data_IF_844197282165
#
_entry.id   IF_844197282165
#
_cell.length_a   1.000
_cell.length_b   1.000
_cell.length_c   1.000
_cell.angle_alpha   90.00
_cell.angle_beta   90.00
_cell.angle_gamma   90.00
#
_symmetry.space_group_name_H-M   'P 1'
#
loop_
_entity.id
_entity.type
_entity.pdbx_description
1 polymer ?
#
# COMPACT_ATOMS: atom_id res chain seq x y z
N UNK A 1 3.21 11.27 -19.74
CA UNK A 1 2.00 10.73 -20.44
C UNK A 1 1.36 9.50 -19.97
N UNK A 2 2.04 8.23 -20.15
CA UNK A 2 1.43 6.61 -20.18
C UNK A 2 1.50 6.93 -18.38
N UNK A 3 2.50 7.51 -17.59
CA UNK A 3 2.36 7.42 -15.81
C UNK A 3 1.39 7.79 -15.31
N UNK A 4 0.58 9.02 -15.82
CA UNK A 4 -0.42 9.76 -15.09
C UNK A 4 -1.68 9.14 -15.54
N UNK A 5 -2.11 8.30 -17.07
CA UNK A 5 -2.83 7.49 -17.47
C UNK A 5 -2.97 6.39 -16.05
N UNK A 6 -2.08 5.69 -16.08
CA UNK A 6 -1.69 4.99 -15.05
C UNK A 6 -2.29 5.13 -12.79
N UNK A 7 -2.06 6.39 -13.03
CA UNK A 7 -2.35 7.13 -11.64
C UNK A 7 -3.54 7.22 -11.56
N UNK A 8 -4.42 7.75 -12.83
CA UNK A 8 -5.68 8.31 -12.57
C UNK A 8 -6.82 7.08 -12.87
N UNK A 9 -6.39 5.90 -13.35
CA UNK A 9 -7.35 4.93 -13.41
C UNK A 9 -6.91 3.91 -12.50
N UNK A 10 -5.93 3.99 -11.34
CA UNK A 10 -5.61 3.33 -10.25
C UNK A 10 -6.56 4.47 -9.34
N UNK A 11 -6.55 5.70 -8.89
CA UNK A 11 -7.31 6.44 -7.87
C UNK A 11 -8.57 6.00 -8.51
N UNK A 12 -9.25 6.01 -9.72
CA UNK A 12 -10.35 6.19 -10.13
C UNK A 12 -11.31 4.36 -9.73
N UNK A 13 -10.25 3.41 -9.89
CA UNK A 13 -10.50 1.66 -9.55
C UNK A 13 -10.60 1.98 -7.75
N UNK A 14 -9.75 2.79 -7.16
CA UNK A 14 -9.70 2.62 -5.95
C UNK A 14 -11.04 3.73 -5.35
N UNK A 15 -11.15 5.30 -5.88
CA UNK A 15 -12.51 5.77 -5.66
C UNK A 15 -14.12 5.01 -6.22
N UNK A 16 -13.90 4.19 -7.09
CA UNK A 16 -15.22 3.30 -7.33
C UNK A 16 -14.85 2.22 -6.60
N UNK A 17 -14.09 1.93 -5.94
CA UNK A 17 -14.00 0.62 -4.41
C UNK A 17 -14.75 1.39 -3.57
N UNK A 18 -14.14 2.26 -3.05
CA UNK A 18 -14.75 3.35 -1.83
C UNK A 18 -16.08 3.41 -1.97
N UNK A 19 -16.67 4.09 -3.23
CA UNK A 19 -17.85 4.18 -3.31
C UNK A 19 -18.78 3.02 -2.96
N UNK A 20 -18.53 2.03 -3.91
CA UNK A 20 -19.63 0.94 -3.60
C UNK A 20 -19.52 0.40 -2.09
N UNK A 21 -18.41 0.22 -1.50
CA UNK A 21 -18.13 0.17 0.11
C UNK A 21 -18.70 1.63 0.89
N UNK A 22 -19.18 2.48 0.65
CA UNK A 22 -19.57 3.51 1.21
C UNK A 22 -19.73 2.93 2.77
N UNK A 23 -20.68 2.13 2.92
CA UNK A 23 -21.49 2.05 4.25
C UNK A 23 -20.49 1.02 5.05
N UNK A 24 -19.35 0.34 4.47
CA UNK A 24 -18.52 -0.33 5.07
C UNK A 24 -17.38 -0.01 6.27
N UNK A 25 -17.92 1.17 5.91
CA UNK A 25 -16.80 2.09 7.54
C UNK A 25 -17.55 1.60 8.92
N UNK A 26 -19.00 1.42 8.90
CA UNK A 26 -19.45 0.86 10.43
C UNK A 26 -19.31 -0.06 10.78
N UNK A 27 -19.21 -1.15 9.53
CA UNK A 27 -18.96 -2.33 9.58
C UNK A 27 -17.76 -3.20 10.66
N UNK A 28 -17.99 -3.36 11.59
CA UNK A 28 -16.72 -3.83 12.20
C UNK A 28 -15.81 -5.24 11.41
N UNK A 29 -16.53 -5.48 11.05
CA UNK A 29 -15.42 -6.90 9.93
C UNK A 29 -15.11 -6.76 8.66
N UNK A 30 -15.45 -5.38 8.12
CA UNK A 30 -15.13 -4.68 6.79
C UNK A 30 -14.54 -3.27 6.78
N UNK A 31 -14.28 -3.06 7.71
CA UNK A 31 -13.66 -1.53 8.05
C UNK A 31 -12.15 -1.11 7.56
N UNK A 32 -11.71 -2.32 8.03
CA UNK A 32 -10.12 -2.60 7.94
C UNK A 32 -9.60 -2.85 6.59
N UNK A 33 -10.64 -3.39 5.71
CA UNK A 33 -10.60 -3.81 4.41
C UNK A 33 -10.79 -2.63 3.25
N UNK A 34 -11.51 -1.75 3.88
CA UNK A 34 -12.09 -0.32 3.74
C UNK A 34 -10.94 0.74 3.69
N UNK A 35 -10.37 0.71 5.17
CA UNK A 35 -9.37 1.61 5.53
C UNK A 35 -8.16 1.07 4.22
N UNK A 36 -7.86 -0.20 4.44
CA UNK A 36 -6.59 -0.86 3.29
C UNK A 36 -6.54 -0.10 2.34
N UNK A 37 -7.97 -0.13 1.20
CA UNK A 37 -7.82 0.79 -0.27
C UNK A 37 -7.71 2.33 0.40
N UNK A 38 -8.74 2.89 1.62
CA UNK A 38 -8.41 4.19 1.69
C UNK A 38 -6.77 4.49 1.65
N UNK A 39 -5.90 4.18 2.27
CA UNK A 39 -5.13 3.99 2.44
C UNK A 39 -4.24 4.41 1.53
N UNK A 40 -4.37 2.80 0.49
CA UNK A 40 -3.32 2.57 -0.68
C UNK A 40 -3.63 3.87 -2.06
N UNK A 41 -4.77 4.57 -1.81
CA UNK A 41 -5.56 5.46 -2.54
C UNK A 41 -4.71 6.57 -2.16
N UNK A 42 -4.51 6.62 -0.42
CA UNK A 42 -3.96 8.05 -0.09
C UNK A 42 -2.15 8.04 -0.64
N UNK A 43 -2.01 7.16 -0.05
CA UNK A 43 -0.48 6.60 -0.80
C UNK A 43 -0.04 6.97 -2.54
N UNK A 44 -1.02 6.52 -3.20
CA UNK A 44 -0.76 6.69 -4.64
C UNK A 44 -1.13 8.19 -4.94
N UNK A 45 -1.71 8.95 -4.22
CA UNK A 45 -1.83 10.80 -4.35
C UNK A 45 -1.55 11.62 -4.23
N UNK A 46 -0.45 10.54 -2.46
CA UNK A 46 0.45 11.31 -2.11
C UNK A 46 1.87 11.55 -2.46
N UNK A 47 1.99 10.03 -2.87
CA UNK A 47 3.00 9.64 -3.85
C UNK A 47 3.21 10.47 -5.25
N UNK A 48 2.01 10.82 -5.44
CA UNK A 48 1.87 11.12 -7.53
C UNK A 48 2.65 12.51 -7.74
N UNK A 49 3.60 12.85 -8.70
CA UNK A 49 3.99 13.99 -9.10
C UNK A 49 3.25 14.74 -9.35
N UNK A 50 1.90 15.24 -9.36
CA UNK A 50 1.13 16.39 -9.25
C UNK A 50 0.84 16.86 -7.73
N UNK A 51 1.02 15.43 -6.22
CA UNK A 51 1.12 15.81 -4.82
C UNK A 51 2.48 16.81 -4.78
N UNK A 52 3.57 15.93 -5.13
CA UNK A 52 4.93 16.95 -4.84
C UNK A 52 5.26 18.08 -5.41
N UNK A 53 4.31 18.42 -6.32
CA UNK A 53 4.12 20.04 -7.03
C UNK A 53 3.41 20.54 -6.61
N UNK A 54 2.58 20.69 -5.92
CA UNK A 54 1.44 21.15 -5.16
C UNK A 54 1.59 20.95 -3.35
N UNK A 55 1.35 20.03 -3.10
CA UNK A 55 0.83 19.93 -1.65
C UNK A 55 2.71 19.92 -0.87
N UNK A 56 3.09 19.10 -1.72
CA UNK A 56 4.82 19.09 -1.28
C UNK A 56 5.65 20.18 -1.27
N UNK A 57 5.40 21.49 -2.27
CA UNK A 57 5.55 22.54 -2.66
C UNK A 57 5.32 23.07 -1.02
N UNK A 58 4.31 23.23 -0.73
CA UNK A 58 3.63 23.44 1.17
C UNK A 58 4.05 23.09 1.60
N UNK A 59 4.00 21.61 1.82
CA UNK A 59 4.93 20.98 3.28
C UNK A 59 6.20 21.39 3.30
N UNK A 60 7.12 21.51 1.99
CA UNK A 60 8.56 22.47 2.21
C UNK A 60 8.12 23.61 2.70
N UNK A 61 7.46 24.27 2.24
CA UNK A 61 7.64 25.63 2.91
C UNK A 61 6.95 26.10 4.83
N UNK A 62 6.94 24.78 5.37
CA UNK A 62 6.05 24.62 6.70
C UNK A 62 7.17 24.09 7.26
N UNK A 63 7.84 23.29 6.56
CA UNK A 63 8.51 22.26 7.64
C UNK A 63 10.16 22.46 7.24
N UNK A 64 10.33 22.94 5.77
CA UNK A 64 11.96 22.88 5.36
C UNK A 64 12.43 21.40 4.69
N UNK A 65 11.60 20.39 4.67
CA UNK A 65 12.02 19.38 3.89
C UNK A 65 11.18 18.70 2.88
N UNK A 66 12.01 18.54 1.92
CA UNK A 66 11.40 18.22 0.78
C UNK A 66 10.99 16.48 1.16
N UNK A 67 9.80 16.30 -0.35
CA UNK A 67 9.54 15.29 -0.25
C UNK A 67 8.19 14.31 1.16
N UNK A 68 8.04 15.44 1.84
CA UNK A 68 7.20 15.21 3.14
C UNK A 68 5.82 14.46 2.70
N UNK A 69 5.17 14.74 1.80
CA UNK A 69 4.21 13.97 1.61
C UNK A 69 4.05 12.58 0.70
N UNK A 70 5.34 12.08 0.48
CA UNK A 70 5.89 11.33 0.12
C UNK A 70 5.98 10.26 1.05
N UNK A 71 7.09 10.31 2.02
CA UNK A 71 6.99 10.17 3.26
C UNK A 71 6.07 9.91 3.91
N UNK A 72 4.89 10.73 3.91
CA UNK A 72 3.23 10.21 4.53
C UNK A 72 2.65 8.93 3.60
N UNK A 73 2.97 9.04 2.06
CA UNK A 73 2.16 8.27 1.55
C UNK A 73 2.86 6.85 1.64
N UNK A 74 4.29 6.63 1.96
CA UNK A 74 4.98 5.16 2.57
C UNK A 74 4.44 5.07 3.84
N UNK A 75 4.30 5.90 5.08
CA UNK A 75 3.33 5.61 5.96
C UNK A 75 2.14 5.12 5.71
N UNK A 76 1.50 5.27 4.91
CA UNK A 76 -0.08 5.01 4.37
C UNK A 76 0.17 4.03 3.80
N UNK A 77 0.85 3.22 3.07
CA UNK A 77 0.89 2.07 2.65
C UNK A 77 1.62 1.21 3.46
N UNK A 78 2.28 1.30 4.55
CA UNK A 78 2.19 0.34 5.74
C UNK A 78 1.23 -0.06 6.62
N UNK A 79 0.73 1.28 6.98
CA UNK A 79 -0.47 0.58 7.61
C UNK A 79 -1.68 0.23 6.77
N UNK A 80 -2.11 0.52 5.46
CA UNK A 80 -2.32 -0.40 4.57
C UNK A 80 -2.35 -1.66 4.32
N UNK A 81 -1.22 -2.20 4.24
CA UNK A 81 -0.98 -3.83 4.19
C UNK A 81 -0.95 -3.86 5.09
N UNK A 82 -0.65 -3.99 6.98
CA UNK A 82 -1.22 -3.71 8.05
C UNK A 82 -2.57 -4.12 8.07
N UNK A 83 -3.66 -2.98 7.32
CA UNK A 83 -5.03 -3.21 7.61
C UNK A 83 -5.64 -4.59 6.63
N UNK A 84 -5.07 -5.03 5.78
CA UNK A 84 -5.25 -6.22 5.23
C UNK A 84 -4.75 -7.06 5.74
N UNK A 85 -3.81 -7.62 6.40
CA UNK A 85 -3.81 -8.29 7.29
C UNK A 85 -4.29 -8.67 8.38
N UNK A 86 -4.71 -7.40 8.76
CA UNK A 86 -6.16 -7.53 10.03
C UNK A 86 -6.84 -7.95 9.36
N UNK A 87 -7.76 -7.66 8.51
CA UNK A 87 -8.97 -8.01 7.42
C UNK A 87 -8.61 -9.90 7.15
N UNK A 88 -7.38 -10.71 6.70
CA UNK A 88 -7.50 -11.83 6.56
C UNK A 88 -8.04 -12.87 7.96
N UNK A 89 -6.39 -11.70 8.88
CA UNK A 89 -6.59 -12.80 10.30
C UNK A 89 -7.86 -13.11 10.93
N UNK A 90 -9.03 -11.84 10.85
CA UNK A 90 -10.30 -11.64 11.32
C UNK A 90 -11.17 -12.39 10.79
N UNK A 91 -10.58 -13.38 9.60
CA UNK A 91 -11.16 -14.33 9.16
C UNK A 91 -10.90 -15.74 9.22
N UNK A 92 -9.83 -15.93 10.18
CA UNK A 92 -9.40 -17.40 9.98
C UNK A 92 -9.12 -17.35 11.76
N UNK A 93 -9.16 -16.69 12.77
CA UNK A 93 -8.41 -16.96 14.12
C UNK A 93 -9.75 -16.24 15.57
N UNK A 94 -10.14 -16.76 16.46
CA UNK A 94 -10.51 -15.77 17.42
C UNK A 94 -9.99 -14.65 17.75
N UNK A 95 -10.65 -14.17 18.50
CA UNK A 95 -10.75 -12.69 18.40
C UNK A 95 -9.02 -12.44 18.88
N UNK A 96 -8.91 -13.52 19.85
CA UNK A 96 -7.44 -13.10 21.10
C UNK A 96 -6.30 -13.50 20.18
N UNK A 97 -6.64 -14.59 19.76
CA UNK A 97 -5.85 -15.57 18.33
C UNK A 97 -5.17 -14.21 18.16
N UNK A 98 -6.10 -14.06 16.82
CA UNK A 98 -5.72 -12.86 16.30
C UNK A 98 -5.40 -11.31 16.62
N UNK A 99 -5.53 -10.94 17.59
CA UNK A 99 -5.25 -10.18 18.25
C UNK A 99 -3.72 -10.16 18.65
N UNK A 100 -3.15 -10.83 19.02
CA UNK A 100 -1.81 -11.42 19.37
C UNK A 100 -0.32 -11.42 18.81
N UNK A 101 -1.41 -12.40 17.56
CA UNK A 101 -0.73 -12.38 16.34
C UNK A 101 -0.08 -11.15 15.44
N UNK A 102 -1.56 -10.56 14.92
CA UNK A 102 -1.23 -9.23 14.82
C UNK A 102 -0.60 -8.65 15.82
N UNK A 103 -0.41 -8.26 16.86
CA UNK A 103 0.30 -7.38 17.42
C UNK A 103 1.79 -7.87 17.27
N UNK A 104 2.32 -9.01 17.83
CA UNK A 104 3.40 -9.40 17.45
C UNK A 104 4.19 -9.52 16.13
N UNK A 105 3.09 -10.04 15.12
CA UNK A 105 4.01 -9.67 13.44
C UNK A 105 3.44 -8.97 12.62
N UNK A 106 2.61 -7.37 13.26
CA UNK A 106 2.05 -6.74 12.12
C UNK A 106 2.48 -5.34 12.83
N UNK A 107 1.86 -5.24 13.77
CA UNK A 107 1.94 -3.66 14.37
C UNK A 107 3.09 -3.55 14.97
N UNK A 108 3.65 -4.73 15.85
CA UNK A 108 5.36 -4.19 16.14
C UNK A 108 6.21 -4.09 14.96
N UNK A 109 6.56 -5.18 13.92
CA UNK A 109 7.18 -4.69 12.65
C UNK A 109 7.16 -2.99 12.67
N UNK A 110 5.84 -2.36 12.26
CA UNK A 110 5.98 -2.09 11.39
C UNK A 110 5.79 -0.45 12.56
N UNK A 111 5.25 -0.34 13.67
CA UNK A 111 5.65 0.71 14.67
C UNK A 111 6.87 1.04 14.90
N UNK A 112 7.71 -0.05 14.61
CA UNK A 112 9.50 0.23 14.41
C UNK A 112 10.30 0.74 13.19
N UNK A 113 9.22 0.60 12.36
CA UNK A 113 9.84 0.93 10.98
C UNK A 113 9.41 2.23 10.53
N UNK A 114 8.16 2.32 11.24
CA UNK A 114 8.21 4.03 10.95
C UNK A 114 8.60 5.27 11.24
N UNK A 115 9.49 4.92 12.81
CA UNK A 115 10.30 6.16 13.29
C UNK A 115 11.49 5.96 12.59
N UNK A 116 11.98 4.56 12.18
CA UNK A 116 13.05 4.39 11.78
C UNK A 116 13.35 5.01 10.58
N UNK A 117 12.15 4.93 9.41
CA UNK A 117 11.93 5.85 8.25
C UNK A 117 11.93 7.02 8.14
N UNK A 118 11.29 7.84 9.49
CA UNK A 118 11.57 9.13 9.82
C UNK A 118 13.45 9.48 9.78
N UNK A 119 13.80 8.85 10.65
CA UNK A 119 15.24 9.22 10.99
C UNK A 119 15.99 8.89 9.64
N UNK A 120 15.86 8.15 9.18
CA UNK A 120 16.52 7.75 7.38
C UNK A 120 16.16 8.69 6.28
N UNK A 121 15.07 9.25 6.25
CA UNK A 121 14.65 10.13 5.29
C UNK A 121 15.00 11.29 5.76
N UNK A 122 15.26 11.86 6.80
CA UNK A 122 15.55 13.34 7.69
C UNK A 122 16.56 13.79 7.44
N UNK A 123 17.59 12.68 7.92
CA UNK A 123 19.05 12.72 7.02
C UNK A 123 19.72 12.66 6.00
N UNK A 124 18.93 11.92 5.41
CA UNK A 124 18.94 10.97 3.90
C UNK A 124 18.98 12.01 2.75
N UNK A 125 19.06 11.87 1.67
CA UNK A 125 18.43 12.74 0.27
C UNK A 125 17.37 12.89 0.46
N UNK A 126 16.26 12.09 0.91
CA UNK A 126 14.82 12.43 0.56
C UNK A 126 14.19 13.52 1.33
N UNK A 127 14.49 14.47 2.08
CA UNK A 127 14.65 15.16 2.77
C UNK A 127 15.23 16.74 2.24
N UNK A 128 15.97 16.39 1.50
CA UNK A 128 17.10 17.09 0.96
C UNK A 128 17.06 17.89 -0.13
N UNK A 129 16.58 16.81 -1.15
CA UNK A 129 16.65 17.45 -2.73
C UNK A 129 15.48 17.13 -3.28
N UNK A 130 14.95 17.91 -3.25
CA UNK A 130 13.64 18.13 -4.40
C UNK A 130 13.64 16.79 -5.91
N UNK A 131 12.80 15.82 -6.05
CA UNK A 131 12.03 15.31 -7.18
C UNK A 131 10.74 15.50 -7.10
N UNK A 132 10.55 15.77 -8.75
CA UNK A 132 8.84 15.68 -8.58
C UNK A 132 8.16 14.20 -8.51
N UNK A 133 9.12 13.09 -8.65
CA UNK A 133 8.50 11.57 -8.36
C UNK A 133 10.33 11.28 -7.63
N UNK A 134 9.72 11.00 -6.38
CA UNK A 134 10.46 10.31 -5.04
C UNK A 134 11.33 8.91 -5.33
N UNK A 135 10.92 8.60 -6.45
CA UNK A 135 11.62 7.21 -6.92
C UNK A 135 12.86 7.95 -7.38
N UNK A 136 13.31 9.02 -8.09
CA UNK A 136 13.84 9.17 -9.12
C UNK A 136 14.99 10.47 -8.45
N UNK A 137 14.72 10.44 -7.00
CA UNK A 137 15.95 11.19 -6.19
C UNK A 137 16.68 10.16 -5.72
N UNK A 138 17.93 10.53 -5.98
CA UNK A 138 19.69 10.34 -6.09
C UNK A 138 19.76 9.53 -4.55
N UNK A 139 20.04 8.40 -4.54
CA UNK A 139 19.93 7.41 -3.14
C UNK A 139 21.70 8.00 -2.60
N UNK A 140 21.44 8.36 -1.60
CA UNK A 140 22.65 8.34 -0.46
C UNK A 140 22.53 6.84 0.28
N UNK A 141 23.10 6.92 1.07
CA UNK A 141 23.59 5.52 2.08
C UNK A 141 22.53 5.87 3.19
N UNK A 142 21.90 6.65 3.62
CA UNK A 142 20.65 7.19 4.55
C UNK A 142 19.46 6.12 3.35
N UNK A 143 19.63 7.22 2.32
CA UNK A 143 18.06 6.55 1.51
C UNK A 143 17.97 5.43 0.91
N UNK A 144 19.15 4.92 0.70
CA UNK A 144 19.28 3.58 0.60
C UNK A 144 18.57 2.65 1.59
N UNK A 145 19.14 3.29 2.83
CA UNK A 145 18.68 2.32 3.91
C UNK A 145 17.09 2.34 4.34
N UNK A 146 16.43 3.58 4.28
CA UNK A 146 15.47 3.67 4.03
C UNK A 146 14.49 3.22 2.97
N UNK A 147 15.25 2.89 1.76
CA UNK A 147 14.06 2.04 0.89
C UNK A 147 14.27 0.78 1.38
N UNK A 148 15.40 0.34 2.16
CA UNK A 148 15.79 -1.34 2.59
C UNK A 148 14.61 -1.50 3.82
N UNK A 149 14.50 -0.88 4.36
CA UNK A 149 13.79 -0.36 5.58
C UNK A 149 12.38 -1.19 5.29
N UNK A 150 11.96 0.18 4.34
CA UNK A 150 10.86 0.07 4.04
C UNK A 150 10.07 -1.19 2.78
N UNK A 151 10.95 -1.08 2.18
CA UNK A 151 10.24 -2.57 1.72
C UNK A 151 10.92 -3.53 1.62
N UNK A 152 11.13 -4.10 2.81
CA UNK A 152 11.83 -4.84 3.11
C UNK A 152 10.35 -5.15 4.20
N UNK A 153 10.12 -3.94 5.20
CA UNK A 153 9.39 -4.31 5.63
C UNK A 153 7.50 -4.93 5.29
N UNK A 154 7.61 -3.97 4.09
CA UNK A 154 6.40 -4.44 2.66
C UNK A 154 6.18 -5.67 2.38
N UNK A 155 7.24 -6.08 1.99
CA UNK A 155 8.02 -7.45 1.36
C UNK A 155 7.55 -8.78 2.35
N UNK A 156 7.79 -7.96 3.69
CA UNK A 156 8.08 -8.90 4.81
C UNK A 156 5.77 -8.83 5.38
N UNK A 157 5.72 -7.77 5.45
CA UNK A 157 3.58 -7.70 5.44
C UNK A 157 2.60 -8.84 4.67
N UNK A 158 3.62 -8.06 3.20
CA UNK A 158 2.72 -9.21 1.99
C UNK A 158 2.88 -10.06 2.02
N UNK A 159 4.28 -11.04 2.21
CA UNK A 159 4.46 -12.37 2.53
C UNK A 159 4.06 -12.86 3.31
N UNK A 160 3.31 -12.61 5.03
CA UNK A 160 2.55 -12.70 5.63
C UNK A 160 0.92 -12.66 5.20
N UNK A 161 0.49 -11.69 4.85
CA UNK A 161 -0.79 -11.68 4.25
C UNK A 161 -0.89 -12.64 2.85
N UNK A 162 0.16 -12.98 2.33
CA UNK A 162 0.06 -13.94 1.08
C UNK A 162 -0.29 -15.07 2.13
N UNK A 163 0.66 -15.94 3.55
CA UNK A 163 0.29 -17.15 3.67
C UNK A 163 -0.88 -17.25 4.47
N UNK A 164 -1.27 -16.30 5.22
CA UNK A 164 -2.71 -16.39 5.88
C UNK A 164 -3.67 -16.25 4.67
N UNK A 165 -3.51 -15.37 3.72
CA UNK A 165 -4.77 -15.55 2.41
C UNK A 165 -4.45 -17.48 1.80
N UNK A 166 -3.41 -17.89 1.62
CA UNK A 166 -3.55 -19.47 0.73
C UNK A 166 -4.21 -19.80 2.40
N UNK A 167 -4.30 -20.06 3.41
CA UNK A 167 -5.28 -20.94 4.25
C UNK A 167 -6.66 -20.23 3.72
N UNK A 168 -7.09 -19.28 3.83
CA UNK A 168 -8.49 -18.84 3.40
C UNK A 168 -8.55 -19.71 2.04
N UNK A 169 -7.56 -19.21 1.24
CA UNK A 169 -7.64 -19.74 -0.55
C UNK A 169 -8.51 -21.39 -0.13
N UNK A 170 -8.52 -22.36 0.73
CA UNK A 170 -8.41 -23.23 1.46
C UNK A 170 -10.21 -24.02 0.38
N UNK A 171 -11.13 -22.36 1.03
CA UNK A 171 -12.42 -22.39 0.60
C UNK A 171 -12.89 -22.50 -0.23
N UNK A 172 -13.64 -23.15 -1.05
CA UNK A 172 -13.87 -23.04 -2.35
C UNK A 172 -14.72 -21.59 -2.43
N UNK A 173 -15.79 -20.84 -1.62
CA UNK A 173 -16.62 -19.94 -1.34
C UNK A 173 -15.33 -18.67 -1.24
N UNK A 174 -14.42 -18.61 -1.33
CA UNK A 174 -13.22 -17.41 -0.93
C UNK A 174 -11.98 -17.26 -1.78
N UNK A 175 -11.86 -18.76 -2.65
CA UNK A 175 -11.20 -18.80 -3.43
C UNK A 175 -10.76 -17.78 -4.88
N UNK A 176 -12.38 -17.88 -5.18
CA UNK A 176 -11.80 -16.49 -6.32
C UNK A 176 -11.19 -15.25 -5.60
N UNK A 177 -11.62 -14.48 -4.34
CA UNK A 177 -11.13 -13.43 -4.02
C UNK A 177 -9.83 -13.24 -3.05
N UNK A 178 -9.59 -14.57 -2.40
CA UNK A 178 -8.45 -14.70 -2.50
C UNK A 178 -6.95 -14.97 -3.49
N UNK A 179 -7.63 -15.30 -4.54
CA UNK A 179 -6.53 -15.51 -5.66
C UNK A 179 -5.87 -14.17 -6.13
N UNK A 180 -7.21 -12.83 -6.18
CA UNK A 180 -7.34 -11.82 -6.46
C UNK A 180 -5.84 -11.10 -5.11
N UNK A 181 -6.26 -11.21 -4.29
CA UNK A 181 -5.66 -10.76 -2.91
C UNK A 181 -4.10 -11.01 -3.33
N UNK A 182 -3.59 -12.63 -3.13
CA UNK A 182 -2.77 -12.92 -3.90
C UNK A 182 -1.83 -12.54 -4.98
N UNK A 183 -2.15 -12.14 -6.06
CA UNK A 183 -1.47 -11.46 -7.10
C UNK A 183 -1.32 -9.79 -6.93
N UNK A 184 -2.85 -9.08 -6.00
CA UNK A 184 -2.18 -7.69 -5.81
C UNK A 184 -0.53 -7.71 -5.08
N UNK A 185 -1.19 -9.11 -3.93
CA UNK A 185 0.27 -9.18 -2.75
C UNK A 185 1.82 -9.49 -3.75
N UNK A 186 1.60 -9.91 -4.69
CA UNK A 186 2.62 -10.56 -5.64
C UNK A 186 3.41 -8.90 -5.93
N UNK A 187 2.34 -8.70 -6.80
CA UNK A 187 2.49 -7.06 -7.37
C UNK A 187 3.32 -5.92 -6.63
N UNK A 188 2.72 -6.24 -5.37
CA UNK A 188 3.05 -4.91 -4.11
C UNK A 188 5.16 -5.67 -3.91
N UNK A 189 5.11 -6.76 -4.01
CA UNK A 189 6.79 -7.46 -3.88
C UNK A 189 7.30 -7.15 -4.47
N UNK A 190 6.81 -7.07 -5.82
CA UNK A 190 7.67 -6.65 -7.25
C UNK A 190 7.70 -5.53 -7.27
N UNK A 191 7.16 -4.60 -6.74
CA UNK A 191 7.35 -3.25 -6.78
C UNK A 191 8.68 -3.00 -5.83
N UNK A 192 8.53 -3.66 -4.56
CA UNK A 192 9.37 -3.45 -3.51
C UNK A 192 10.39 -3.53 -4.00
N UNK A 193 10.65 -5.02 -4.41
CA UNK A 193 11.94 -5.51 -5.22
C UNK A 193 12.89 -4.55 -6.04
N UNK A 194 12.03 -4.10 -7.25
CA UNK A 194 12.27 -3.65 -8.22
C UNK A 194 12.69 -2.06 -7.80
N UNK A 195 12.39 -1.79 -6.68
CA UNK A 195 12.70 -0.49 -5.91
C UNK A 195 13.96 -0.43 -4.92
N UNK A 196 13.77 -1.62 -4.36
CA UNK A 196 15.66 -2.19 -4.05
C UNK A 196 16.26 -2.01 -5.22
N UNK A 197 16.04 -3.08 -6.33
CA UNK A 197 17.23 -2.80 -7.16
C UNK A 197 17.78 -2.12 -7.45
N UNK A 198 16.52 -0.82 -8.19
CA UNK A 198 17.14 0.40 -8.48
C UNK A 198 17.74 1.56 -7.54
N UNK A 199 17.55 0.99 -6.48
CA UNK A 199 17.86 2.29 -5.07
C UNK A 199 19.43 2.10 -4.99
N UNK A 200 19.88 0.38 -4.81
CA UNK A 200 21.07 -0.15 -4.96
C UNK A 200 22.38 -0.06 -6.05
N UNK A 201 21.53 -0.55 -7.22
CA UNK A 201 22.19 -0.29 -8.55
C UNK A 201 21.64 1.35 -9.23
N UNK A 202 22.34 1.80 -9.19
CA UNK A 202 22.19 3.26 -9.61
C UNK A 202 21.73 3.27 -11.17
N UNK A 203 22.93 2.77 -11.65
CA UNK A 203 22.69 2.62 -13.28
C UNK A 203 21.33 2.48 -13.96
N UNK A 204 20.69 1.14 -13.10
CA UNK A 204 19.60 0.74 -13.32
C UNK A 204 18.28 1.63 -13.00
N UNK A 205 18.46 2.86 -12.45
CA UNK A 205 17.48 3.71 -12.30
C UNK A 205 17.62 4.74 -13.05
N UNK A 206 18.90 5.04 -13.83
CA UNK A 206 18.61 5.89 -14.76
C UNK A 206 17.78 5.50 -16.36
N UNK A 207 18.20 4.10 -16.37
CA UNK A 207 17.35 3.53 -17.68
C UNK A 207 15.93 3.22 -17.35
N UNK A 208 15.55 2.57 -16.17
CA UNK A 208 14.32 2.09 -16.36
C UNK A 208 13.39 3.24 -15.54
N UNK A 209 13.82 4.22 -14.96
CA UNK A 209 13.09 4.99 -14.11
C UNK A 209 12.42 4.58 -13.02
N UNK A 210 11.25 5.11 -13.08
CA UNK A 210 10.63 4.96 -12.02
C UNK A 210 8.86 4.11 -12.14
N UNK A 211 8.90 4.31 -13.62
CA UNK A 211 7.62 3.09 -14.69
C UNK A 211 7.29 1.99 -13.98
N UNK A 212 8.54 1.01 -13.33
CA UNK A 212 8.14 -0.61 -13.28
C UNK A 212 7.84 -0.46 -11.94
N UNK A 213 8.47 0.88 -10.88
CA UNK A 213 7.92 0.62 -9.32
C UNK A 213 6.24 1.03 -9.45
N UNK A 214 5.85 1.72 -10.43
CA UNK A 214 4.77 2.32 -10.57
C UNK A 214 3.50 1.93 -11.06
N UNK A 215 3.97 0.82 -11.78
CA UNK A 215 3.72 -0.30 -12.63
C UNK A 215 3.02 -1.43 -11.47
N UNK A 216 3.86 -1.77 -11.06
CA UNK A 216 3.72 -2.93 -9.97
C UNK A 216 2.71 -2.12 -8.38
N UNK A 217 3.22 -1.22 -8.51
CA UNK A 217 2.22 -0.51 -7.26
C UNK A 217 1.04 -0.46 -7.38
N UNK A 218 0.12 0.31 -8.90
CA UNK A 218 -0.82 0.68 -9.44
C UNK A 218 -1.78 -0.74 -9.58
N UNK A 219 -0.72 -2.04 -10.16
CA UNK A 219 -1.51 -2.88 -9.86
C UNK A 219 -1.81 -3.68 -8.60
N UNK A 220 -0.95 -3.50 -7.74
CA UNK A 220 -1.47 -3.80 -6.59
C UNK A 220 -2.24 -2.70 -5.88
N UNK A 221 -2.59 -2.00 -5.74
CA UNK A 221 -3.84 -0.98 -5.78
C UNK A 221 -4.80 -1.10 -6.29
N UNK A 222 -5.10 -1.50 -7.12
CA UNK A 222 -6.33 -1.69 -8.29
C UNK A 222 -6.27 -2.70 -8.13
N UNK A 223 -5.80 -3.91 -7.75
CA UNK A 223 -6.22 -5.64 -7.14
C UNK A 223 -6.46 -5.59 -6.07
N UNK A 224 -6.13 -4.61 -4.93
CA UNK A 224 -7.34 -4.94 -3.83
C UNK A 224 -8.41 -4.23 -3.92
N UNK A 225 -8.54 -3.11 -4.33
CA UNK A 225 -9.52 -2.18 -4.67
C UNK A 225 -10.67 -3.19 -5.19
N UNK A 226 -10.13 -3.64 -6.25
CA UNK A 226 -11.34 -4.16 -7.20
C UNK A 226 -12.06 -5.58 -7.34
N UNK A 227 -10.68 -6.66 -5.73
CA UNK A 227 -10.62 -7.75 -5.00
C UNK A 227 -11.93 -7.18 -4.25
N UNK A 228 -12.13 -5.83 -2.97
CA UNK A 228 -12.62 -5.96 -2.18
C UNK A 228 -13.62 -5.33 -2.71
N UNK A 229 -14.20 -4.99 -3.72
CA UNK A 229 -15.16 -4.02 -4.45
C UNK A 229 -16.59 -5.37 -5.07
N UNK A 230 -15.49 -6.19 -5.27
CA UNK A 230 -16.14 -7.57 -5.70
C UNK A 230 -16.75 -8.43 -4.46
N UNK A 231 -16.01 -8.30 -3.56
CA UNK A 231 -16.35 -8.93 -2.46
C UNK A 231 -17.48 -8.66 -1.25
N UNK A 232 -17.54 -7.19 -1.39
CA UNK A 232 -18.73 -6.78 -0.94
C UNK A 232 -19.82 -6.38 -2.01
N UNK A 233 -19.96 -6.95 -3.36
CA UNK A 233 -21.38 -6.84 -4.04
C UNK A 233 -21.49 -8.23 -4.07
N UNK A 234 -20.80 -8.96 -3.83
CA UNK A 234 -21.03 -10.46 -3.29
C UNK A 234 -22.22 -10.90 -2.11
N UNK A 235 -21.55 -9.95 -1.06
CA UNK A 235 -22.17 -10.17 0.24
C UNK A 235 -23.40 -9.37 0.57
N UNK A 236 -23.30 -7.93 -0.19
CA UNK A 236 -24.78 -7.42 -0.54
C UNK A 236 -26.12 -7.90 -1.59
N UNK A 237 -25.61 -8.88 -2.32
CA UNK A 237 -26.88 -9.57 -3.04
C UNK A 237 -27.50 -10.24 -2.30
N UNK A 238 -26.96 -10.95 -1.16
CA UNK A 238 -27.77 -11.45 -0.04
C UNK A 238 -28.96 -10.57 0.50
N UNK A 239 -28.86 -9.74 0.86
CA UNK A 239 -29.77 -8.72 1.53
C UNK A 239 -30.63 -8.27 0.35
N UNK A 240 -30.55 -8.13 -0.70
CA UNK A 240 -31.12 -7.70 -1.92
C UNK A 240 -32.41 -8.51 -2.58
N UNK A 241 -32.52 -9.95 -1.95
CA UNK A 241 -33.30 -11.29 -2.40
C UNK A 241 -34.11 -11.88 -0.94
N UNK A 242 -34.70 -10.18 -0.63
CA UNK A 242 -36.12 -10.81 0.25
C UNK A 242 -37.34 -10.56 -0.66
N UNK A 243 -38.00 -11.48 -1.24
CA UNK A 243 -39.42 -11.19 -2.09
C UNK A 243 -40.16 -10.31 -1.22
N UNK A 244 -40.73 -9.94 -1.47
CA UNK A 244 -42.29 -9.48 -1.27
C UNK A 244 -43.25 -10.49 -1.35
#
# INVERSE_FOLDING_TARGET
>A
MALATLLVITLACIAWSLWIRRVTWTCRWEVAATLNIALQGAAVLLMSPWASETLGRWLHTLTGKWNLEDYIGHDCYIVAASAVIYNTLGRLADDDAMQRSFKQYVERPATLCIPLLLVTFSIGNGAKMYAADFFTVPTDFWLNLYWLLLCGTLIYLLSYGIRATLVLRRDPRSRTIANFYLVASLCGILACVVRIVTAYVTPLQTITGSNLVWLFACLCGAGFALASARSWRIKTRWFTKVPH
#
